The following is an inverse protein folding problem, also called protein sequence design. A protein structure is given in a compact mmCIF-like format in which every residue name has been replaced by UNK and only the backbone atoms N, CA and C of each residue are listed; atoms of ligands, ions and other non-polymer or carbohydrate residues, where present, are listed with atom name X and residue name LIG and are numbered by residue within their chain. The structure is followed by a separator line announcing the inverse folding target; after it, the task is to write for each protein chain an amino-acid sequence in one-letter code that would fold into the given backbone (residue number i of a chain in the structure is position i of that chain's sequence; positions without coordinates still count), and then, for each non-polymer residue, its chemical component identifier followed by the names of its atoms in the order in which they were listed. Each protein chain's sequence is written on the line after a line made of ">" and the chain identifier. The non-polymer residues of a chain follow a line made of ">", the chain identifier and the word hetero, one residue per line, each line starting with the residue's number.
data_IF_902106448621
#
_entry.id   IF_902106448621
#
_cell.length_a   1.000
_cell.length_b   1.000
_cell.length_c   1.000
_cell.angle_alpha   90.00
_cell.angle_beta   90.00
_cell.angle_gamma   90.00
#
_symmetry.space_group_name_H-M   'P 1'
#
loop_
_entity.id
_entity.type
_entity.pdbx_description
1 polymer ?
#
# COMPACT_ATOMS: atom_id res chain seq x y z
N UNK A 1 30.57 15.19 25.05
CA UNK A 1 31.80 15.29 23.58
C UNK A 1 31.21 13.41 22.82
N UNK A 2 31.31 13.91 21.56
CA UNK A 2 30.90 12.63 20.96
C UNK A 2 31.96 12.01 21.07
N UNK A 3 32.06 10.66 21.67
CA UNK A 3 32.64 9.68 21.95
C UNK A 3 32.91 8.51 20.58
N UNK A 4 34.21 9.24 19.56
CA UNK A 4 34.00 8.26 18.36
C UNK A 4 34.74 6.81 18.86
N UNK A 5 33.80 6.39 18.66
CA UNK A 5 34.78 4.41 18.93
C UNK A 5 36.14 4.33 17.91
N UNK A 6 37.06 3.49 18.11
CA UNK A 6 38.06 2.94 17.66
C UNK A 6 37.47 2.23 16.50
N UNK A 7 38.11 2.34 15.29
CA UNK A 7 37.72 1.77 13.45
C UNK A 7 38.75 1.14 14.09
N UNK A 8 37.94 -0.27 13.30
CA UNK A 8 39.18 -1.92 13.05
C UNK A 8 38.89 -2.00 11.73
N UNK A 9 37.77 -1.48 10.72
CA UNK A 9 37.88 -1.72 9.40
C UNK A 9 37.88 -2.63 8.77
N UNK A 10 37.72 -4.12 9.63
CA UNK A 10 37.39 -5.41 9.26
C UNK A 10 36.07 -5.99 8.54
N UNK A 11 35.76 -7.13 8.22
CA UNK A 11 33.95 -7.44 7.69
C UNK A 11 33.33 -7.38 9.26
N UNK A 12 33.75 -7.22 10.01
CA UNK A 12 33.02 -7.30 11.62
C UNK A 12 32.58 -5.95 12.13
N UNK A 13 33.35 -4.83 11.32
CA UNK A 13 33.12 -3.27 11.07
C UNK A 13 31.94 -2.83 10.93
N UNK A 14 30.72 -2.53 12.09
CA UNK A 14 29.68 -1.79 12.01
C UNK A 14 29.78 -0.13 11.51
N UNK A 15 30.67 0.30 12.17
CA UNK A 15 31.17 1.39 11.53
C UNK A 15 31.18 1.73 9.93
N UNK A 16 30.50 2.61 9.27
CA UNK A 16 30.45 3.38 7.81
C UNK A 16 32.24 4.02 8.11
N UNK A 17 32.55 3.54 7.21
CA UNK A 17 34.07 4.20 7.22
C UNK A 17 34.15 5.44 7.07
N UNK A 18 33.43 5.84 6.53
CA UNK A 18 33.33 7.27 5.58
C UNK A 18 32.60 8.60 6.62
N UNK A 19 32.15 7.97 7.57
CA UNK A 19 31.13 8.51 8.42
C UNK A 19 32.18 8.74 9.79
N UNK A 20 33.16 7.55 10.02
CA UNK A 20 34.01 7.58 10.86
C UNK A 20 35.04 8.64 10.46
N UNK A 21 35.44 8.98 9.26
CA UNK A 21 36.22 9.94 9.14
C UNK A 21 35.62 11.17 8.92
N UNK A 22 34.58 11.46 8.55
CA UNK A 22 33.85 12.48 9.20
C UNK A 22 33.97 13.25 10.19
N UNK A 23 33.37 12.16 11.20
CA UNK A 23 33.28 12.53 12.27
C UNK A 23 34.53 12.66 13.21
N UNK A 24 35.42 11.94 12.64
CA UNK A 24 36.94 12.10 13.06
C UNK A 24 37.39 13.46 12.75
N UNK A 25 37.20 14.23 11.47
CA UNK A 25 37.76 15.12 11.21
C UNK A 25 36.75 16.17 11.79
N UNK A 26 35.54 15.93 12.16
CA UNK A 26 34.54 17.01 13.14
C UNK A 26 35.62 17.30 14.33
N UNK A 27 35.66 16.06 15.12
CA UNK A 27 36.49 15.98 16.42
C UNK A 27 37.63 16.80 16.48
N UNK A 28 38.43 16.80 15.43
CA UNK A 28 39.88 17.53 15.40
C UNK A 28 39.14 19.08 15.07
N UNK A 29 38.46 19.61 14.36
CA UNK A 29 38.19 21.04 14.43
C UNK A 29 37.34 21.21 15.63
N UNK A 30 36.91 20.28 15.89
CA UNK A 30 36.03 21.27 17.60
C UNK A 30 37.44 21.46 18.83
N UNK A 31 38.43 20.10 18.48
CA UNK A 31 39.73 20.29 19.43
C UNK A 31 40.83 21.05 19.10
N UNK A 32 40.46 22.22 17.72
CA UNK A 32 41.34 23.33 16.92
C UNK A 32 42.61 22.37 16.81
N UNK A 33 42.56 21.36 16.32
CA UNK A 33 43.98 20.51 15.68
C UNK A 33 44.13 21.04 14.21
N UNK A 34 44.73 22.15 13.76
CA UNK A 34 44.82 22.77 12.43
C UNK A 34 45.96 22.08 11.71
N UNK A 35 47.01 21.58 12.37
CA UNK A 35 48.04 20.84 11.72
C UNK A 35 47.94 19.61 11.16
N UNK A 36 48.28 19.44 10.03
CA UNK A 36 48.40 17.75 9.21
C UNK A 36 49.19 16.91 9.51
N UNK A 37 50.18 17.01 10.12
CA UNK A 37 50.76 15.89 11.31
C UNK A 37 50.58 15.34 12.21
N UNK A 38 50.17 16.47 13.04
CA UNK A 38 49.34 16.55 14.53
C UNK A 38 47.94 15.41 14.27
N UNK A 39 47.25 15.77 13.40
CA UNK A 39 46.18 15.09 12.83
C UNK A 39 46.40 13.54 12.35
N UNK A 40 47.49 13.36 11.48
CA UNK A 40 47.78 11.99 11.11
C UNK A 40 48.18 11.07 11.99
N UNK A 41 48.45 11.74 13.44
CA UNK A 41 49.47 11.24 14.56
C UNK A 41 48.22 10.70 15.71
N UNK A 42 46.64 11.74 15.54
CA UNK A 42 45.60 11.42 16.41
C UNK A 42 44.56 10.55 15.75
N UNK A 43 45.08 10.46 14.29
CA UNK A 43 43.91 9.49 13.52
C UNK A 43 44.54 7.97 14.39
N UNK A 44 45.91 7.46 14.42
CA UNK A 44 45.98 6.25 15.50
C UNK A 44 45.56 5.97 16.36
N UNK A 45 44.70 7.11 17.45
CA UNK A 45 44.51 6.73 18.66
C UNK A 45 43.01 6.39 18.59
N UNK A 46 42.53 6.62 17.14
CA UNK A 46 41.38 6.01 16.74
C UNK A 46 41.11 4.89 16.19
N UNK A 47 42.10 4.30 15.49
CA UNK A 47 42.06 3.19 15.10
C UNK A 47 42.54 2.02 16.24
N UNK A 48 41.74 1.11 15.98
CA UNK A 48 41.71 -0.22 17.04
C UNK A 48 42.89 -0.86 16.80
N UNK A 49 43.32 -1.48 18.24
CA UNK A 49 44.84 -2.05 17.91
C UNK A 49 44.30 -3.25 17.58
N UNK A 50 45.76 -4.01 17.09
CA UNK A 50 45.45 -5.66 16.30
C UNK A 50 44.47 -6.09 15.20
N UNK A 51 43.82 -4.11 14.69
CA UNK A 51 43.19 -4.39 13.48
C UNK A 51 43.51 -4.30 12.37
N UNK A 52 42.74 -4.93 11.38
CA UNK A 52 43.00 -4.38 10.16
C UNK A 52 43.26 -3.03 9.55
N UNK A 53 42.44 -2.19 10.11
CA UNK A 53 43.09 -0.90 9.89
C UNK A 53 43.85 -0.29 10.79
N UNK A 54 44.58 -0.80 11.73
CA UNK A 54 46.25 -0.77 12.27
C UNK A 54 46.71 -1.25 10.94
N UNK A 55 47.14 -2.93 10.61
CA UNK A 55 47.62 -2.63 9.64
C UNK A 55 47.54 -2.44 8.16
N UNK A 56 46.52 -1.54 7.92
CA UNK A 56 46.81 -0.77 6.59
C UNK A 56 47.65 0.63 7.12
N UNK A 57 47.04 1.05 8.15
CA UNK A 57 47.68 2.01 8.65
C UNK A 57 49.76 2.02 8.61
N UNK A 58 49.86 0.94 9.56
CA UNK A 58 51.62 0.83 9.39
C UNK A 58 51.80 0.45 7.94
N UNK A 59 51.09 0.11 6.98
CA UNK A 59 51.84 -0.23 5.82
C UNK A 59 51.49 1.47 4.83
N UNK A 60 50.90 2.62 5.71
CA UNK A 60 51.16 3.61 4.92
C UNK A 60 52.67 4.17 4.41
N UNK A 61 53.16 4.46 2.83
CA UNK A 61 53.88 5.35 2.96
C UNK A 61 54.23 6.47 3.60
N UNK A 62 56.05 7.50 3.67
CA UNK A 62 56.01 8.22 4.50
C UNK A 62 55.46 9.41 3.53
N UNK A 63 54.90 9.52 2.14
CA UNK A 63 53.80 10.61 1.81
C UNK A 63 52.87 10.20 2.37
N UNK A 64 52.27 9.23 2.28
CA UNK A 64 50.37 9.07 2.52
C UNK A 64 50.39 9.43 4.12
N UNK A 65 51.53 9.53 4.82
CA UNK A 65 51.63 9.72 6.36
C UNK A 65 51.76 11.38 6.52
N UNK A 66 52.28 11.78 5.22
CA UNK A 66 52.73 13.33 5.47
C UNK A 66 51.87 14.14 5.20
N UNK A 67 50.84 14.22 4.89
CA UNK A 67 50.09 14.84 4.40
C UNK A 67 48.42 14.28 4.67
N UNK A 68 47.69 14.93 4.83
CA UNK A 68 46.25 14.76 5.54
C UNK A 68 45.51 13.95 4.09
N UNK A 69 45.60 14.66 3.19
CA UNK A 69 44.75 14.12 1.72
C UNK A 69 45.26 13.22 1.10
N UNK A 70 46.36 12.52 0.95
CA UNK A 70 46.98 11.49 1.00
C UNK A 70 46.72 10.43 1.68
N UNK A 71 46.65 10.39 3.02
CA UNK A 71 46.45 9.59 4.16
C UNK A 71 44.49 9.39 3.66
N UNK A 72 43.81 10.46 3.38
CA UNK A 72 42.45 9.93 3.17
C UNK A 72 41.84 9.55 2.03
N UNK A 73 42.89 9.47 1.04
CA UNK A 73 42.74 9.48 -0.56
C UNK A 73 42.73 7.85 -0.64
N UNK A 74 43.98 7.67 0.72
CA UNK A 74 44.25 5.91 0.76
C UNK A 74 43.69 5.22 1.60
N UNK A 75 42.96 5.87 2.34
CA UNK A 75 41.77 5.32 3.12
C UNK A 75 40.64 5.20 2.23
N UNK A 76 39.82 6.01 1.95
CA UNK A 76 39.01 5.73 0.65
C UNK A 76 39.25 4.85 -0.13
N UNK A 77 40.18 4.58 -0.60
CA UNK A 77 41.10 3.37 -1.46
C UNK A 77 40.53 1.60 -0.79
N UNK A 78 41.10 2.11 0.10
CA UNK A 78 40.87 0.82 1.01
C UNK A 78 39.68 0.38 1.65
N UNK A 79 38.63 1.33 1.71
CA UNK A 79 37.70 1.30 2.23
C UNK A 79 36.57 2.05 1.44
N UNK A 80 35.88 2.04 0.16
CA UNK A 80 35.66 2.06 -1.09
C UNK A 80 34.34 2.43 -0.02
N UNK A 81 33.76 3.73 -0.43
CA UNK A 81 32.30 3.87 -0.11
C UNK A 81 31.00 3.00 -0.95
N UNK A 82 30.62 1.76 0.20
CA UNK A 82 29.59 0.75 -0.57
C UNK A 82 28.72 1.98 -1.59
N UNK A 83 28.30 1.06 -2.95
CA UNK A 83 27.41 1.98 -3.91
C UNK A 83 25.74 2.46 -2.92
N UNK A 84 25.80 3.17 -2.43
CA UNK A 84 24.02 3.27 -1.87
C UNK A 84 23.38 2.69 -3.29
N UNK A 85 22.32 1.36 -2.73
CA UNK A 85 21.15 0.78 -3.53
C UNK A 85 20.41 1.94 -3.68
N UNK A 86 20.48 2.67 -5.51
CA UNK A 86 19.39 3.44 -5.78
C UNK A 86 18.59 3.26 -5.86
N UNK A 87 17.21 2.78 -5.53
CA UNK A 87 15.86 2.24 -5.87
C UNK A 87 16.28 2.99 -7.32
N UNK A 88 15.05 1.37 -8.26
CA UNK A 88 15.04 1.93 -9.38
C UNK A 88 13.82 2.91 -9.44
N UNK A 89 13.83 3.58 -10.77
CA UNK A 89 12.22 3.82 -11.23
C UNK A 89 11.62 3.18 -11.10
N UNK A 90 11.12 1.67 -10.97
CA UNK A 90 10.05 0.76 -10.90
C UNK A 90 10.10 0.43 -9.44
N UNK A 91 10.84 0.53 -8.77
CA UNK A 91 10.45 0.45 -7.43
C UNK A 91 10.08 1.77 -6.60
N UNK A 92 10.21 2.80 -7.08
CA UNK A 92 9.60 4.01 -6.83
C UNK A 92 7.92 4.18 -7.16
N UNK A 93 7.50 3.37 -8.71
CA UNK A 93 6.33 3.16 -8.91
C UNK A 93 5.81 2.03 -8.55
N UNK A 94 6.43 1.17 -8.09
CA UNK A 94 5.59 0.24 -6.90
C UNK A 94 5.44 0.32 -5.89
N UNK A 95 6.52 1.26 -5.20
CA UNK A 95 6.25 2.58 -3.91
C UNK A 95 4.95 3.11 -4.28
N UNK A 96 4.65 4.32 -5.50
CA UNK A 96 3.90 4.86 -5.38
C UNK A 96 2.57 4.34 -5.80
N UNK A 97 1.92 3.10 -6.19
CA UNK A 97 1.04 2.05 -6.21
C UNK A 97 0.86 1.39 -4.87
N UNK A 98 1.41 1.41 -3.88
CA UNK A 98 1.57 1.15 -2.83
C UNK A 98 0.66 1.59 -1.62
N UNK A 99 1.46 3.19 -2.29
CA UNK A 99 0.99 4.30 -0.90
C UNK A 99 -0.67 4.42 -0.65
N UNK A 100 -0.84 4.19 0.39
CA UNK A 100 -2.19 4.35 0.70
C UNK A 100 -2.72 5.90 1.55
N UNK A 101 -3.75 6.53 1.78
CA UNK A 101 -4.12 6.91 2.39
C UNK A 101 -5.43 6.19 3.06
N UNK A 102 -5.07 5.96 4.18
CA UNK A 102 -6.59 5.04 5.02
C UNK A 102 -7.94 5.67 4.90
N UNK A 103 -9.12 5.57 5.26
CA UNK A 103 -10.08 5.82 4.95
C UNK A 103 -10.19 6.34 6.74
N UNK A 104 -9.94 6.10 8.07
CA UNK A 104 -9.66 6.18 8.80
C UNK A 104 -8.51 7.70 9.15
N UNK A 105 -7.02 7.41 8.75
CA UNK A 105 -6.34 8.50 8.90
C UNK A 105 -6.79 9.76 7.89
N UNK A 106 -7.99 9.75 7.38
CA UNK A 106 -8.55 11.18 6.50
C UNK A 106 -8.86 12.33 7.84
N UNK A 107 -8.32 13.50 7.67
CA UNK A 107 -8.39 14.55 8.47
C UNK A 107 -7.94 14.56 9.50
N UNK A 108 -6.78 13.79 10.17
CA UNK A 108 -6.20 13.56 10.99
C UNK A 108 -5.15 14.02 10.68
N UNK A 109 -3.99 14.39 12.00
CA UNK A 109 -2.83 14.72 12.19
C UNK A 109 -1.92 13.93 12.30
N UNK A 110 -0.44 13.75 11.64
CA UNK A 110 0.66 13.06 12.13
C UNK A 110 2.13 13.71 12.48
N UNK A 111 2.49 12.90 13.23
CA UNK A 111 4.35 13.89 13.29
C UNK A 111 5.13 13.27 12.28
N UNK A 112 6.02 14.13 11.30
CA UNK A 112 6.71 14.10 10.62
C UNK A 112 7.95 15.33 10.83
N UNK A 113 8.84 14.34 10.93
CA UNK A 113 10.23 15.27 11.24
C UNK A 113 10.08 16.36 12.52
N UNK A 114 9.28 16.17 13.19
CA UNK A 114 9.02 16.85 14.11
C UNK A 114 7.88 18.53 14.18
N UNK A 115 7.45 17.68 13.03
CA UNK A 115 6.41 18.84 12.25
C UNK A 115 4.99 18.23 12.51
N UNK A 116 3.98 18.41 12.98
CA UNK A 116 2.49 17.84 12.72
C UNK A 116 1.85 18.20 11.97
N UNK A 117 1.81 17.46 10.44
CA UNK A 117 1.05 17.73 9.61
C UNK A 117 0.01 16.99 8.93
N UNK A 118 -1.44 17.52 8.33
CA UNK A 118 -2.10 16.72 7.57
C UNK A 118 -2.13 15.44 7.37
N UNK A 119 -2.69 14.34 7.61
CA UNK A 119 -2.15 13.06 6.47
C UNK A 119 -2.53 13.19 4.89
N UNK A 120 -3.28 13.56 4.88
CA UNK A 120 -3.68 14.19 3.07
C UNK A 120 -2.26 14.97 2.40
N UNK A 121 -2.03 16.33 3.31
CA UNK A 121 -1.08 16.76 2.79
C UNK A 121 0.59 16.00 2.96
N UNK A 122 0.43 15.36 3.70
CA UNK A 122 1.77 14.33 3.85
C UNK A 122 1.48 13.29 2.53
N UNK A 123 0.57 12.70 2.37
CA UNK A 123 0.31 11.45 1.31
C UNK A 123 0.60 12.58 -0.42
N UNK A 124 0.10 13.53 -0.18
CA UNK A 124 -0.06 14.38 -1.38
C UNK A 124 1.43 14.86 -1.36
N UNK A 125 2.33 15.28 -0.90
CA UNK A 125 3.93 15.49 -0.45
C UNK A 125 4.31 14.19 -1.19
N UNK A 126 4.34 13.05 -0.53
CA UNK A 126 5.14 11.65 -0.93
C UNK A 126 4.41 10.91 -2.12
N UNK A 127 3.49 10.67 -2.74
CA UNK A 127 2.75 10.94 -4.02
C UNK A 127 3.42 11.32 -4.89
N UNK A 128 3.89 12.58 -5.01
CA UNK A 128 4.52 13.79 -6.06
C UNK A 128 5.93 13.43 -5.69
N UNK A 129 6.65 12.78 -4.72
CA UNK A 129 7.87 12.64 -4.33
C UNK A 129 8.35 11.54 -5.30
N UNK A 130 7.48 10.61 -5.16
CA UNK A 130 7.54 8.92 -5.55
C UNK A 130 7.72 9.37 -7.46
N UNK A 131 6.55 9.61 -7.82
CA UNK A 131 5.89 10.08 -9.02
C UNK A 131 7.34 10.62 -9.82
N UNK A 132 8.38 12.04 -9.15
CA UNK A 132 9.05 11.98 -9.76
C UNK A 132 10.44 11.09 -9.76
N UNK A 133 10.74 10.42 -8.85
CA UNK A 133 11.70 9.93 -8.83
C UNK A 133 11.85 8.68 -9.66
N UNK A 134 10.29 8.29 -10.06
CA UNK A 134 10.02 7.36 -11.08
C UNK A 134 9.88 7.49 -12.40
N UNK A 135 9.73 9.55 -12.66
CA UNK A 135 10.09 9.70 -13.99
C UNK A 135 8.45 9.73 -14.38
N UNK A 136 7.62 9.49 -13.85
CA UNK A 136 5.79 9.20 -14.04
C UNK A 136 5.10 11.01 -14.02
N UNK A 137 5.45 11.47 -13.50
CA UNK A 137 4.83 12.72 -13.00
C UNK A 137 4.09 12.82 -14.25
N UNK A 138 3.36 12.87 -15.39
CA UNK A 138 2.66 12.80 -16.92
C UNK A 138 1.96 12.45 -17.10
N UNK A 139 2.43 10.50 -16.48
CA UNK A 139 1.04 9.02 -16.90
C UNK A 139 -0.28 9.53 -16.40
N UNK A 140 -0.55 9.67 -17.30
CA UNK A 140 -2.33 10.16 -17.16
C UNK A 140 -2.78 8.69 -16.86
N UNK A 141 -2.51 7.75 -17.67
CA UNK A 141 -2.84 6.42 -16.53
C UNK A 141 -2.47 6.05 -15.53
N UNK A 142 -1.49 5.87 -14.86
CA UNK A 142 -1.27 5.93 -13.23
C UNK A 142 -2.15 6.90 -12.41
N UNK A 143 -2.02 7.86 -12.86
CA UNK A 143 -2.96 9.16 -11.94
C UNK A 143 -4.00 8.92 -11.94
N UNK A 144 -4.77 8.38 -13.16
CA UNK A 144 -6.19 7.32 -12.71
C UNK A 144 -6.09 6.64 -12.01
N UNK A 145 -5.12 5.45 -11.71
CA UNK A 145 -4.87 4.31 -10.70
C UNK A 145 -4.81 4.65 -9.69
N UNK A 146 -3.99 6.04 -9.21
CA UNK A 146 -3.81 6.28 -7.86
C UNK A 146 -5.16 7.34 -7.10
N UNK A 147 -5.19 7.93 -8.23
CA UNK A 147 -6.64 8.86 -8.08
C UNK A 147 -7.82 7.52 -7.20
N UNK A 148 -8.17 6.58 -8.05
CA UNK A 148 -8.79 5.91 -7.63
C UNK A 148 -9.52 5.08 -6.64
N UNK A 149 -7.78 4.61 -5.56
CA UNK A 149 -7.55 4.16 -4.70
C UNK A 149 -7.33 5.58 -3.60
N UNK A 150 -7.56 6.68 -3.82
CA UNK A 150 -7.92 7.57 -2.69
C UNK A 150 -9.40 7.32 -1.83
N UNK A 151 -9.29 7.47 -0.25
CA UNK A 151 -10.68 7.30 0.07
C UNK A 151 -11.73 8.05 -0.55
N UNK A 152 -13.10 7.56 -0.38
CA UNK A 152 -14.10 7.82 -1.20
C UNK A 152 -14.36 8.99 -0.59
N UNK A 153 -14.37 9.87 0.84
CA UNK A 153 -14.38 11.16 1.27
C UNK A 153 -13.54 12.45 0.44
N UNK A 154 -12.06 12.01 0.12
CA UNK A 154 -11.17 12.21 -0.96
C UNK A 154 -11.62 12.76 -2.08
N UNK A 155 -11.99 12.03 -2.97
CA UNK A 155 -12.64 11.73 -4.15
C UNK A 155 -13.92 12.48 -4.32
N UNK A 156 -14.70 12.40 -3.63
CA UNK A 156 -15.51 13.40 -3.73
C UNK A 156 -15.22 14.54 -3.77
N UNK A 157 -14.48 15.37 -3.11
CA UNK A 157 -14.20 16.37 -2.43
C UNK A 157 -13.31 17.04 -3.94
N UNK A 158 -12.44 15.63 -4.63
CA UNK A 158 -11.77 16.63 -5.87
C UNK A 158 -12.60 16.92 -7.09
N UNK A 159 -12.96 18.41 -6.92
CA UNK A 159 -13.80 18.91 -8.14
C UNK A 159 -13.15 18.88 -9.83
N UNK A 160 -11.52 19.20 -9.49
CA UNK A 160 -10.92 19.09 -10.68
C UNK A 160 -10.36 18.06 -11.45
N UNK A 161 -10.63 17.74 -12.84
CA UNK A 161 -9.81 16.35 -13.49
C UNK A 161 -8.15 16.65 -12.99
N UNK A 162 -7.61 16.01 -12.73
CA UNK A 162 -6.31 15.87 -12.72
C UNK A 162 -5.40 15.06 -13.40
N UNK A 163 -4.65 15.77 -14.40
CA UNK A 163 -4.03 15.05 -15.46
C UNK A 163 -2.30 14.46 -15.02
N UNK A 164 -1.68 15.29 -14.51
CA UNK A 164 -0.48 15.11 -14.14
C UNK A 164 -0.67 14.71 -12.31
N UNK A 165 0.87 14.19 -11.83
CA UNK A 165 0.49 13.87 -10.43
C UNK A 165 1.06 15.40 -9.77
N UNK A 166 1.39 16.20 -10.25
CA UNK A 166 1.20 17.50 -9.46
C UNK A 166 0.21 18.38 -9.32
N UNK A 167 -1.30 18.00 -10.46
CA UNK A 167 -2.23 18.31 -10.19
C UNK A 167 -3.12 17.54 -9.03
N UNK A 168 -3.03 16.18 -8.85
CA UNK A 168 -3.34 15.73 -7.91
C UNK A 168 -2.58 16.06 -6.43
N UNK A 169 -1.48 16.44 -6.19
CA UNK A 169 -1.00 16.70 -5.24
C UNK A 169 -1.65 17.95 -4.52
N UNK A 170 -1.73 18.97 -5.86
CA UNK A 170 -1.89 20.12 -5.33
C UNK A 170 -3.12 20.42 -4.72
N UNK A 171 -4.12 19.53 -5.77
CA UNK A 171 -5.61 19.47 -5.42
C UNK A 171 -6.30 18.94 -4.26
N UNK A 172 -5.28 17.75 -3.56
CA UNK A 172 -5.43 16.87 -2.47
C UNK A 172 -4.51 17.82 -1.25
N UNK A 173 -3.94 18.36 -1.68
CA UNK A 173 -3.14 19.28 -0.16
C UNK A 173 -3.95 20.38 0.13
N UNK A 174 -4.82 20.87 -0.71
CA UNK A 174 -5.82 22.20 -0.61
C UNK A 174 -6.90 22.02 -0.01
N UNK A 175 -7.25 20.60 0.15
CA UNK A 175 -8.76 20.06 0.55
C UNK A 175 -9.08 20.87 1.99
N UNK A 176 -10.10 21.51 1.90
CA UNK A 176 -10.52 21.94 3.44
C UNK A 176 -10.63 20.86 4.41
N UNK A 177 -10.09 21.08 5.20
CA UNK A 177 -10.28 19.86 6.33
C UNK A 177 -11.82 20.15 7.11
N UNK A 178 -12.34 20.95 7.12
CA UNK A 178 -13.66 21.35 7.50
C UNK A 178 -14.36 20.43 6.68
N UNK A 179 -14.83 20.30 5.18
CA UNK A 179 -15.09 19.91 4.33
C UNK A 179 -14.98 18.06 4.71
N UNK A 180 -13.54 17.84 4.51
CA UNK A 180 -13.42 16.53 4.83
C UNK A 180 -13.72 15.71 5.87
N UNK A 181 -13.90 16.55 7.27
CA UNK A 181 -14.30 15.92 8.50
C UNK A 181 -15.83 15.84 8.01
N UNK A 182 -16.63 17.03 7.90
CA UNK A 182 -18.09 16.63 7.67
C UNK A 182 -18.25 15.85 6.30
N UNK A 183 -17.65 15.53 5.64
CA UNK A 183 -18.38 14.37 4.46
C UNK A 183 -17.39 13.13 4.79
N UNK A 184 -16.71 12.84 5.83
CA UNK A 184 -16.44 11.73 6.83
C UNK A 184 -17.68 11.55 7.49
N UNK A 185 -18.12 12.32 8.57
CA UNK A 185 -19.27 12.18 9.41
C UNK A 185 -20.32 11.88 8.66
N UNK A 186 -21.00 12.34 7.29
CA UNK A 186 -21.75 12.25 6.33
C UNK A 186 -21.96 10.84 5.82
N UNK A 187 -20.64 10.14 5.43
CA UNK A 187 -20.28 8.82 4.71
C UNK A 187 -20.58 7.86 6.29
N UNK A 188 -20.07 8.07 7.08
CA UNK A 188 -20.35 7.40 8.66
C UNK A 188 -21.74 6.87 8.91
N UNK A 189 -22.37 7.89 8.95
CA UNK A 189 -23.93 8.39 9.15
C UNK A 189 -24.71 7.33 8.48
N UNK A 190 -24.62 7.41 7.27
CA UNK A 190 -24.85 6.93 5.98
C UNK A 190 -24.69 5.57 6.13
N UNK A 191 -23.41 5.35 6.56
CA UNK A 191 -22.85 3.83 6.29
C UNK A 191 -23.98 3.14 7.46
N UNK A 192 -24.21 3.52 8.61
CA UNK A 192 -24.82 3.04 10.25
C UNK A 192 -26.13 3.01 9.35
N UNK A 193 -26.77 3.67 9.10
CA UNK A 193 -27.96 3.41 8.54
C UNK A 193 -28.45 2.39 7.63
N UNK A 194 -27.45 2.32 6.83
CA UNK A 194 -27.57 1.63 5.73
C UNK A 194 -27.44 -0.06 6.76
N UNK A 195 -26.23 -0.27 7.43
CA UNK A 195 -26.10 -1.44 8.32
C UNK A 195 -27.19 -1.71 9.18
N UNK A 196 -28.44 -0.53 10.23
CA UNK A 196 -29.89 -0.86 10.45
C UNK A 196 -30.31 -1.57 9.56
N UNK A 197 -30.80 -0.44 8.71
CA UNK A 197 -31.53 -1.13 7.55
C UNK A 197 -31.43 -2.82 7.10
N UNK A 198 -30.33 -3.24 7.02
CA UNK A 198 -30.09 -4.42 6.36
C UNK A 198 -30.24 -5.27 7.81
N UNK A 199 -29.87 -4.93 8.96
CA UNK A 199 -30.45 -5.63 9.89
C UNK A 199 -31.50 -5.67 10.37
N UNK A 200 -32.60 -5.30 10.06
CA UNK A 200 -33.88 -4.84 10.22
C UNK A 200 -34.56 -5.83 9.03
N UNK A 201 -33.93 -5.81 7.33
CA UNK A 201 -34.51 -6.62 6.27
C UNK A 201 -34.14 -8.32 6.90
N UNK A 202 -32.83 -8.34 7.59
CA UNK A 202 -32.63 -9.26 7.90
C UNK A 202 -33.23 -10.41 9.42
N UNK A 203 -33.64 -10.00 10.07
CA UNK A 203 -34.77 -9.62 11.09
C UNK A 203 -36.05 -9.90 10.74
N UNK A 204 -36.60 -9.06 9.61
CA UNK A 204 -37.83 -9.81 9.01
C UNK A 204 -37.68 -11.31 8.06
N UNK A 205 -37.21 -10.98 7.72
CA UNK A 205 -36.94 -12.39 6.98
C UNK A 205 -36.63 -13.58 8.17
N UNK A 206 -35.83 -13.85 8.71
CA UNK A 206 -35.89 -14.55 9.69
C UNK A 206 -37.16 -14.98 10.35
N UNK A 207 -37.96 -14.10 10.92
CA UNK A 207 -39.33 -13.93 11.35
C UNK A 207 -39.88 -14.94 10.59
N UNK A 208 -40.46 -14.16 9.17
CA UNK A 208 -41.10 -14.67 7.81
C UNK A 208 -40.86 -16.02 7.88
N UNK A 209 -39.44 -16.25 7.80
CA UNK A 209 -39.16 -18.40 7.37
C UNK A 209 -39.57 -18.74 8.85
N UNK A 210 -39.46 -18.27 10.04
CA UNK A 210 -39.70 -18.78 11.15
C UNK A 210 -41.37 -19.41 11.41
N UNK A 211 -42.34 -17.93 11.29
CA UNK A 211 -44.03 -18.33 10.88
C UNK A 211 -44.42 -19.36 9.85
N UNK A 212 -43.62 -19.66 8.88
CA UNK A 212 -43.50 -20.41 7.82
C UNK A 212 -43.41 -21.64 8.31
N UNK A 213 -42.46 -22.28 8.95
CA UNK A 213 -41.91 -23.41 9.33
C UNK A 213 -42.96 -23.55 10.57
N UNK A 214 -43.33 -22.76 11.68
CA UNK A 214 -44.65 -22.85 12.63
C UNK A 214 -46.07 -23.69 11.62
N UNK A 215 -46.14 -23.10 10.49
CA UNK A 215 -47.62 -23.37 9.87
C UNK A 215 -47.25 -24.83 9.23
N UNK A 216 -46.14 -25.22 8.75
CA UNK A 216 -46.01 -26.08 8.18
C UNK A 216 -45.84 -27.33 9.35
N UNK A 217 -45.57 -27.45 10.49
CA UNK A 217 -45.38 -27.61 11.52
C UNK A 217 -46.98 -27.87 12.10
N UNK A 218 -47.84 -26.90 12.19
CA UNK A 218 -49.03 -27.33 12.74
C UNK A 218 -49.94 -27.79 11.54
N UNK A 219 -49.85 -27.72 10.47
CA UNK A 219 -50.48 -29.23 9.21
C UNK A 219 -49.90 -30.25 9.27
N UNK A 220 -48.95 -30.58 9.83
CA UNK A 220 -48.71 -31.76 10.20
C UNK A 220 -49.09 -32.70 11.74
N UNK A 221 -49.59 -32.14 11.56
CA UNK A 221 -50.41 -32.57 13.82
C UNK A 221 -51.90 -32.12 13.61
N UNK A 222 -52.31 -33.49 12.57
CA UNK A 222 -53.77 -33.15 13.07
C UNK A 222 -54.07 -34.64 13.31
N UNK A 223 -54.61 -34.96 14.83
CA UNK A 223 -54.82 -35.74 15.16
C UNK A 223 -56.39 -36.34 14.45
N UNK A 224 -56.19 -37.87 14.03
CA UNK A 224 -57.45 -38.78 13.72
C UNK A 224 -58.17 -38.95 14.70
N UNK A 225 -59.40 -37.81 14.65
CA UNK A 225 -60.86 -38.38 15.55
C UNK A 225 -61.87 -39.25 14.27
N UNK A 226 -61.77 -40.43 14.67
CA UNK A 226 -62.70 -41.22 13.97
C UNK A 226 -64.28 -41.36 14.40
N UNK A 227 -65.08 -40.81 13.92
CA UNK A 227 -66.73 -41.11 13.90
C UNK A 227 -67.52 -41.50 12.43
N UNK A 228 -68.11 -42.45 12.90
CA UNK A 228 -68.73 -43.40 11.88
C UNK A 228 -70.11 -42.84 11.43
N UNK A 229 -70.78 -43.50 10.13
CA UNK A 229 -71.90 -43.37 9.71
C UNK A 229 -72.63 -41.58 9.19
N UNK A 230 -73.53 -41.79 8.06
CA UNK A 230 -73.88 -42.81 7.25
C UNK A 230 -74.11 -42.06 5.54
N UNK A 231 -74.17 -42.80 4.85
CA UNK A 231 -73.99 -42.02 3.10
C UNK A 231 -75.82 -41.75 3.36
N UNK A 232 -76.47 -40.95 1.39
CA UNK A 232 -75.82 -41.70 1.07
C UNK A 232 -75.80 -40.81 -0.62
N UNK A 233 -75.07 -40.83 -2.23
CA UNK A 233 -75.79 -40.60 -3.26
C UNK A 233 -74.58 -40.45 -4.48
N UNK A 234 -74.25 -40.84 -5.28
CA UNK A 234 -73.47 -40.67 -6.81
C UNK A 234 -74.20 -40.05 -7.45
N UNK A 235 -74.15 -38.90 -8.18
CA UNK A 235 -73.73 -39.69 -9.93
C UNK A 235 -71.88 -38.73 -9.69
N UNK A 236 -70.83 -39.27 -10.08
CA UNK A 236 -70.56 -39.12 -11.33
C UNK A 236 -69.91 -38.67 -12.66
N UNK A 237 -68.83 -38.10 -12.70
CA UNK A 237 -68.07 -37.75 -13.97
C UNK A 237 -66.73 -37.57 -14.04
N UNK A 238 -66.12 -38.41 -14.41
CA UNK A 238 -65.14 -38.99 -14.99
C UNK A 238 -64.33 -37.76 -15.49
N UNK A 239 -63.27 -36.95 -15.37
CA UNK A 239 -62.08 -36.35 -16.61
C UNK A 239 -61.08 -36.44 -15.68
N UNK A 240 -60.30 -37.70 -16.63
CA UNK A 240 -59.02 -37.93 -16.82
C UNK A 240 -58.11 -37.14 -16.73
N UNK A 241 -57.04 -36.88 -15.83
CA UNK A 241 -56.15 -36.14 -15.99
C UNK A 241 -54.77 -36.93 -17.15
N UNK A 242 -54.34 -36.31 -18.24
CA UNK A 242 -53.12 -36.20 -19.26
C UNK A 242 -52.52 -35.40 -18.65
N UNK A 243 -51.19 -36.32 -17.83
CA UNK A 243 -50.19 -36.03 -17.49
C UNK A 243 -49.16 -35.73 -18.28
N UNK A 244 -48.85 -34.29 -18.61
CA UNK A 244 -47.68 -33.41 -19.24
C UNK A 244 -46.37 -33.59 -18.85
N UNK A 245 -45.90 -34.46 -19.37
CA UNK A 245 -44.05 -35.38 -18.70
C UNK A 245 -43.44 -34.56 -19.45
N UNK A 246 -42.15 -33.35 -18.77
CA UNK A 246 -41.12 -32.97 -18.98
C UNK A 246 -40.33 -33.80 -19.94
N UNK A 247 -39.51 -33.21 -20.85
CA UNK A 247 -38.28 -33.14 -20.49
C UNK A 247 -37.50 -32.35 -21.96
N UNK A 248 -36.32 -32.34 -22.07
CA UNK A 248 -35.09 -31.00 -21.40
C UNK A 248 -34.97 -29.94 -22.75
N UNK A 249 -34.71 -28.79 -22.48
CA UNK A 249 -33.72 -28.04 -23.38
C UNK A 249 -32.34 -28.45 -23.86
N UNK A 250 -32.14 -29.09 -24.97
CA UNK A 250 -30.81 -29.28 -25.53
C UNK A 250 -30.55 -27.65 -26.38
N UNK A 251 -29.38 -27.00 -26.20
CA UNK A 251 -28.71 -26.20 -26.99
C UNK A 251 -28.20 -26.68 -28.12
N UNK A 252 -28.92 -26.09 -28.64
CA UNK A 252 -28.67 -25.64 -30.60
C UNK A 252 -27.14 -25.59 -31.02
N UNK A 253 -27.00 -26.38 -32.16
CA UNK A 253 -25.34 -26.08 -32.11
C UNK A 253 -24.84 -24.86 -33.27
N UNK A 254 -24.13 -24.13 -33.23
CA UNK A 254 -23.79 -23.01 -33.80
C UNK A 254 -23.54 -23.55 -35.22
N UNK A 255 -24.58 -22.62 -36.07
CA UNK A 255 -24.09 -22.30 -37.81
C UNK A 255 -22.73 -21.88 -37.81
N UNK A 256 -21.77 -22.23 -38.58
CA UNK A 256 -20.95 -22.22 -39.78
C UNK A 256 -20.65 -20.64 -39.91
N UNK A 257 -21.57 -19.78 -40.11
CA UNK A 257 -21.64 -18.54 -40.38
C UNK A 257 -20.72 -17.52 -38.39
N UNK A 258 -21.31 -18.40 -37.46
CA UNK A 258 -20.48 -17.65 -36.12
C UNK A 258 -19.40 -18.32 -35.51
N UNK A 259 -18.72 -18.93 -36.86
CA UNK A 259 -17.13 -19.68 -36.46
C UNK A 259 -16.32 -18.74 -36.95
N UNK A 260 -16.24 -17.72 -37.73
CA UNK A 260 -15.30 -16.81 -38.60
C UNK A 260 -15.46 -15.97 -38.28
N UNK A 261 -16.00 -14.94 -37.15
CA UNK A 261 -15.68 -13.86 -36.45
C UNK A 261 -14.75 -13.57 -35.49
N UNK A 262 -14.10 -15.30 -35.29
CA UNK A 262 -13.20 -15.39 -33.35
C UNK A 262 -12.22 -16.10 -34.24
N UNK A 263 -11.96 -15.69 -35.56
CA UNK A 263 -10.38 -16.45 -35.77
C UNK A 263 -9.53 -15.42 -36.80
N UNK A 264 -9.92 -13.91 -36.70
CA UNK A 264 -9.86 -13.39 -37.98
C UNK A 264 -9.41 -12.02 -37.81
N UNK A 265 -8.75 -11.33 -36.34
CA UNK A 265 -8.06 -10.17 -36.08
C UNK A 265 -6.34 -10.81 -35.00
N UNK A 266 -5.56 -11.33 -35.64
CA UNK A 266 -4.05 -11.74 -35.32
C UNK A 266 -3.68 -12.15 -36.58
N UNK A 267 -3.67 -11.06 -37.79
CA UNK A 267 -2.11 -10.65 -38.39
C UNK A 267 -2.14 -9.33 -39.08
N UNK A 268 -1.04 -8.89 -39.04
CA UNK A 268 -0.50 -7.63 -39.31
C UNK A 268 -0.96 -6.49 -40.91
N UNK A 269 -0.65 -5.74 -40.38
CA UNK A 269 -0.32 -4.51 -41.30
C UNK A 269 1.20 -3.92 -40.80
N UNK A 270 2.24 -4.20 -41.91
CA UNK A 270 3.65 -3.36 -42.37
C UNK A 270 4.41 -2.57 -41.09
#
# INVERSE_FOLDING_TARGET
>A
METLKPFRGDETEVQDPQMFLRTFNRIMRVAGVMDEGEKVEALQDYIAPQSEAQEWYNNLSGQQRSLWASLEASFNQRWEPLPVAKKTPEQYQEELLTLKLEDNEVATTKEVNGTNAWTHVIWARETLRLAKAAGVEKDVGLVRVVHKKLPKVVRKLLKKKCNTFEDLAKEVRELDVEELQKEKEDIDEHRKEEEEREKRVMQQQKASLADITMRMQRLTVQPAMRTVASAPTVPSTRYAIQPTRRMPTVPTPLTDSQKETIRGVHTMHK
#
